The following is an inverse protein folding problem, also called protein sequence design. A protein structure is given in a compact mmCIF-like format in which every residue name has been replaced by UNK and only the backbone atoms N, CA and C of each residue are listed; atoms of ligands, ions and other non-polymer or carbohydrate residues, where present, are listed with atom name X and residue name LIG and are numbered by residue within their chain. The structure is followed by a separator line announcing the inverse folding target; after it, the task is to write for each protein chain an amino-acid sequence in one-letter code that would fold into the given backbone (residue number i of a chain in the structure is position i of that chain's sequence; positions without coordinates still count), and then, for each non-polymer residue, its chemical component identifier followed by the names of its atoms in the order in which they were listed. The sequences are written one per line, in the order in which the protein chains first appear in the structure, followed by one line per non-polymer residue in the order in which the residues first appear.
data_IF_956948512334
#
_entry.id   IF_956948512334
#
_cell.length_a   1.000
_cell.length_b   1.000
_cell.length_c   1.000
_cell.angle_alpha   90.00
_cell.angle_beta   90.00
_cell.angle_gamma   90.00
#
_symmetry.space_group_name_H-M   'P 1'
#
loop_
_entity.id
_entity.type
_entity.pdbx_description
1 polymer ?
#
# COMPACT_ATOMS: atom_id res chain seq x y z
N UNK A 1 -14.94 19.39 16.38
CA UNK A 1 -14.65 19.25 15.04
C UNK A 1 -13.55 18.01 14.66
N UNK A 2 -14.08 16.91 14.33
CA UNK A 2 -12.86 15.28 14.30
C UNK A 2 -12.54 15.89 13.03
N UNK A 3 -11.18 15.68 12.92
CA UNK A 3 -10.37 16.41 11.72
C UNK A 3 -10.66 14.51 10.41
N UNK A 4 -11.70 15.58 9.03
CA UNK A 4 -11.46 14.53 8.11
C UNK A 4 -10.95 13.53 7.97
N UNK A 5 -11.18 12.09 7.82
CA UNK A 5 -10.45 11.30 7.87
C UNK A 5 -9.49 11.29 6.78
N UNK A 6 -8.32 10.96 7.42
CA UNK A 6 -6.84 11.13 6.69
C UNK A 6 -6.91 10.07 5.54
N UNK A 7 -6.82 10.54 3.58
CA UNK A 7 -6.99 10.03 2.88
C UNK A 7 -5.87 9.69 2.45
N UNK A 8 -5.50 8.42 1.79
CA UNK A 8 -3.94 8.00 1.78
C UNK A 8 -3.87 8.11 0.12
N UNK A 9 -2.44 8.86 0.54
CA UNK A 9 -2.47 9.87 -0.70
C UNK A 9 -1.45 9.00 -1.59
N UNK A 10 -1.13 9.61 -3.01
CA UNK A 10 -0.55 9.05 -3.92
C UNK A 10 1.09 9.11 -3.60
N UNK A 11 1.56 10.34 -2.96
CA UNK A 11 2.88 10.32 -2.58
C UNK A 11 3.57 8.83 -1.56
N UNK A 12 2.32 8.56 -0.38
CA UNK A 12 2.77 7.70 0.53
C UNK A 12 2.88 6.02 -0.44
N UNK A 13 2.22 5.72 -1.42
CA UNK A 13 2.19 5.03 -2.28
C UNK A 13 3.47 4.52 -2.97
N UNK A 14 3.66 5.78 -3.53
CA UNK A 14 5.61 6.25 -4.27
C UNK A 14 6.37 5.81 -3.14
N UNK A 15 6.43 5.98 -1.76
CA UNK A 15 7.51 5.68 -1.48
C UNK A 15 7.11 4.42 -0.49
N UNK A 16 6.66 3.85 -0.80
CA UNK A 16 5.94 2.41 -0.44
C UNK A 16 6.80 1.64 -1.55
N UNK A 17 6.52 1.96 -2.73
CA UNK A 17 7.02 1.50 -4.36
C UNK A 17 8.27 1.53 -4.22
N UNK A 18 9.07 2.86 -3.99
CA UNK A 18 10.32 2.72 -3.97
C UNK A 18 11.11 1.75 -2.44
N UNK A 19 10.61 1.66 -1.37
CA UNK A 19 10.86 0.68 -0.34
C UNK A 19 10.56 -0.83 -1.01
N UNK A 20 9.51 -0.74 -1.74
CA UNK A 20 9.63 -2.30 -1.92
C UNK A 20 10.32 -3.06 -3.00
N UNK A 21 11.25 -1.81 -3.95
CA UNK A 21 12.14 -2.25 -4.61
C UNK A 21 13.70 -2.81 -4.09
N UNK A 22 14.10 -2.41 -2.68
CA UNK A 22 14.93 -2.29 -1.96
C UNK A 22 14.96 -4.22 -1.89
N UNK A 23 16.36 -5.16 -1.64
CA UNK A 23 16.26 -6.33 -1.26
C UNK A 23 16.14 -6.22 0.17
N UNK A 24 15.81 -7.11 0.59
CA UNK A 24 15.56 -7.28 2.46
C UNK A 24 17.25 -7.61 3.03
N UNK A 25 17.31 -6.91 3.74
CA UNK A 25 18.68 -6.87 5.10
C UNK A 25 18.72 -8.27 5.72
N UNK A 26 17.26 -8.53 6.17
CA UNK A 26 17.47 -9.84 6.68
C UNK A 26 15.40 -10.66 6.84
N UNK A 27 15.79 -11.92 6.82
CA UNK A 27 14.58 -12.22 6.21
C UNK A 27 14.01 -13.16 5.02
N UNK A 28 12.78 -14.19 4.83
CA UNK A 28 12.85 -14.39 3.44
C UNK A 28 11.56 -13.95 2.66
N UNK A 29 10.73 -12.84 3.78
CA UNK A 29 9.55 -12.27 3.11
C UNK A 29 9.67 -11.07 3.18
N UNK A 30 9.18 -9.99 2.21
CA UNK A 30 9.31 -7.88 2.87
C UNK A 30 7.25 -8.10 2.77
N UNK A 31 6.49 -7.92 4.01
CA UNK A 31 5.26 -7.87 4.27
C UNK A 31 4.54 -6.03 4.35
N UNK A 32 3.89 -5.67 3.98
CA UNK A 32 3.69 -4.52 3.47
C UNK A 32 1.89 -4.59 4.17
N UNK A 33 1.57 -3.61 5.07
CA UNK A 33 0.02 -3.90 5.84
C UNK A 33 -0.56 -2.48 5.63
N UNK A 34 -1.55 -2.09 4.62
CA UNK A 34 -2.26 -1.38 4.34
C UNK A 34 -3.36 -1.13 5.18
N UNK A 35 -3.40 -0.08 5.79
CA UNK A 35 -4.61 -0.43 6.53
C UNK A 35 -5.78 0.76 6.01
N UNK A 36 -6.92 0.71 6.56
CA UNK A 36 -7.89 1.50 5.98
C UNK A 36 -7.82 1.75 4.53
N UNK A 37 -7.95 0.49 3.28
CA UNK A 37 -7.60 0.85 1.56
C UNK A 37 -8.50 1.27 1.43
N UNK A 38 -9.36 1.66 1.87
CA UNK A 38 -10.96 1.98 1.21
C UNK A 38 -10.59 3.70 1.27
N UNK A 39 -10.00 4.33 2.01
CA UNK A 39 -9.45 5.52 2.14
C UNK A 39 -8.79 5.60 1.36
N UNK A 40 -7.86 4.82 -0.01
CA UNK A 40 -7.23 4.88 -0.81
C UNK A 40 -7.48 6.26 -1.93
N UNK A 41 -6.94 7.25 -2.14
CA UNK A 41 -7.61 8.22 -3.22
C UNK A 41 -7.21 7.45 -4.86
N UNK A 42 -8.25 7.76 -5.98
CA UNK A 42 -8.03 7.26 -6.71
C UNK A 42 -6.87 7.28 -7.69
N UNK A 43 -5.82 8.14 -7.47
CA UNK A 43 -4.79 8.08 -7.94
C UNK A 43 -3.64 7.35 -7.25
N UNK A 44 -3.84 6.96 -5.93
CA UNK A 44 -2.94 6.17 -4.75
C UNK A 44 -3.56 4.44 -5.29
N UNK A 45 -4.61 4.56 -5.52
CA UNK A 45 -5.06 3.15 -5.72
C UNK A 45 -4.88 2.35 -7.22
N UNK A 46 -5.02 3.34 -8.71
CA UNK A 46 -3.81 2.96 -9.15
C UNK A 46 -2.80 2.78 -9.52
N UNK A 47 -2.05 3.54 -8.43
CA UNK A 47 -0.47 3.39 -8.25
C UNK A 47 -0.61 2.34 -7.84
N UNK A 48 -0.79 1.79 -6.71
CA UNK A 48 -0.64 0.91 -6.12
C UNK A 48 -0.96 -0.54 -6.92
N UNK A 49 -1.97 -0.32 -7.79
CA UNK A 49 -2.69 -1.69 -8.61
C UNK A 49 -1.05 -1.95 -9.46
N UNK A 50 -0.06 -1.40 -9.70
CA UNK A 50 0.91 -1.67 -10.50
C UNK A 50 1.69 -2.56 -9.94
N UNK A 51 1.40 -2.38 -8.25
CA UNK A 51 2.98 -3.57 -7.63
C UNK A 51 1.95 -4.55 -7.16
N UNK A 52 1.03 -4.54 -7.12
CA UNK A 52 -0.10 -5.69 -6.74
C UNK A 52 -0.08 -6.77 -8.18
N UNK A 53 0.18 -6.35 -9.30
CA UNK A 53 0.17 -7.17 -10.80
C UNK A 53 0.87 -7.93 -10.77
N UNK A 54 2.22 -6.88 -10.51
CA UNK A 54 3.22 -7.69 -10.14
C UNK A 54 4.44 -7.67 -9.93
N UNK A 55 4.20 -7.95 -8.03
CA UNK A 55 4.68 -7.80 -6.94
C UNK A 55 6.25 -8.41 -6.91
N UNK A 56 7.63 -7.27 -6.85
CA UNK A 56 8.57 -7.86 -6.44
C UNK A 56 8.67 -9.47 -5.63
N UNK A 57 9.84 -10.28 -6.01
CA UNK A 57 10.29 -11.43 -5.35
C UNK A 57 10.21 -11.22 -3.64
N UNK A 58 9.35 -12.30 -3.43
CA UNK A 58 9.64 -12.50 -1.71
C UNK A 58 8.34 -11.38 -1.10
N UNK A 59 7.32 -10.85 -1.95
CA UNK A 59 6.87 -9.59 -1.36
C UNK A 59 5.35 -10.32 -0.52
N UNK A 60 4.67 -10.10 -0.10
CA UNK A 60 3.68 -9.81 0.33
C UNK A 60 2.40 -8.61 0.85
N UNK A 61 1.30 -7.74 0.39
CA UNK A 61 0.49 -7.50 0.55
C UNK A 61 -0.23 -7.71 1.46
N UNK A 62 -0.96 -7.16 2.50
CA UNK A 62 -1.88 -7.59 3.14
C UNK A 62 -2.83 -6.16 3.26
N UNK A 63 -4.14 -6.06 2.92
CA UNK A 63 -5.07 -4.61 2.55
C UNK A 63 -6.12 -4.93 3.50
N UNK A 64 -6.30 -3.96 4.43
CA UNK A 64 -7.34 -3.93 5.17
C UNK A 64 -8.22 -2.68 4.95
N UNK A 65 -9.49 -3.16 4.63
CA UNK A 65 -10.41 -1.83 4.45
C UNK A 65 -12.15 -2.32 4.89
N UNK A 66 -12.46 -0.89 5.21
CA UNK A 66 -14.23 -0.94 5.76
C UNK A 66 -14.74 -1.41 4.41
N UNK A 67 -15.66 -2.61 4.54
CA UNK A 67 -16.60 -2.76 3.53
C UNK A 67 -17.81 -1.56 3.70
N UNK A 68 -17.77 -1.19 2.57
CA UNK A 68 -18.89 -0.21 2.44
C UNK A 68 -20.60 -1.01 2.30
N UNK A 69 -21.66 -1.02 3.21
CA UNK A 69 -23.28 -1.16 3.18
C UNK A 69 -23.80 -0.10 2.45
#
# INVERSE_FOLDING_TARGET
MIPEESSIKIEQIRDLKRQTGYKLFEGKKKVWIIKEADKLTLEAANSLLKILEEPPPDTVFILISKTQE
#
